data_IF_786392110128
#
_entry.id   IF_786392110128
#
_cell.length_a   1.000
_cell.length_b   1.000
_cell.length_c   1.000
_cell.angle_alpha   90.00
_cell.angle_beta   90.00
_cell.angle_gamma   90.00
#
_symmetry.space_group_name_H-M   'P 1'
#
loop_
_entity.id
_entity.type
_entity.pdbx_description
1 polymer ?
#
# COMPACT_ATOMS: atom_id res chain seq x y z
N UNK A 1 -19.02 0.03 1.75
CA UNK A 1 -18.33 -1.26 1.45
C UNK A 1 -17.93 -1.96 3.11
N UNK A 2 -18.02 -3.12 2.14
CA UNK A 2 -17.73 -4.07 3.40
C UNK A 2 -17.08 -5.01 2.91
N UNK A 3 -15.57 -4.97 4.26
CA UNK A 3 -14.47 -6.09 3.67
C UNK A 3 -14.21 -7.43 4.52
N UNK A 4 -14.13 -8.30 3.91
CA UNK A 4 -14.13 -9.88 4.92
C UNK A 4 -13.62 -9.44 5.90
N UNK A 5 -12.54 -9.08 6.67
CA UNK A 5 -12.29 -8.73 7.93
C UNK A 5 -13.34 -7.11 8.79
N UNK A 6 -13.89 -7.65 9.93
CA UNK A 6 -14.46 -6.59 10.54
C UNK A 6 -13.40 -5.40 11.04
N UNK A 7 -12.11 -5.83 10.79
CA UNK A 7 -11.26 -5.20 11.79
C UNK A 7 -10.41 -4.28 10.60
N UNK A 8 -10.95 -4.46 9.58
CA UNK A 8 -10.73 -3.70 8.11
C UNK A 8 -10.84 -1.99 8.43
N UNK A 9 -10.15 -1.18 8.21
CA UNK A 9 -10.44 0.08 8.32
C UNK A 9 -10.12 0.93 7.27
N UNK A 10 -10.87 2.20 7.35
CA UNK A 10 -10.88 3.15 6.49
C UNK A 10 -10.49 4.32 7.27
N UNK A 11 -9.26 5.06 6.87
CA UNK A 11 -8.66 6.53 7.09
C UNK A 11 -8.66 7.37 6.45
N UNK A 12 -9.28 8.85 6.55
CA UNK A 12 -9.75 9.50 5.77
C UNK A 12 -9.16 10.97 6.43
N UNK A 13 -7.52 11.10 5.50
CA UNK A 13 -6.78 12.41 6.79
C UNK A 13 -7.93 13.80 6.79
N UNK A 14 -8.36 14.03 5.94
CA UNK A 14 -9.53 15.44 5.84
C UNK A 14 -11.00 15.22 5.80
N UNK A 15 -11.07 14.20 6.47
CA UNK A 15 -13.02 13.66 7.58
C UNK A 15 -13.82 13.85 5.78
N UNK A 16 -13.29 13.56 5.34
CA UNK A 16 -14.24 13.71 4.02
C UNK A 16 -15.31 12.17 4.54
N UNK A 17 -16.42 11.93 4.04
CA UNK A 17 -17.32 11.12 4.02
C UNK A 17 -16.11 9.71 3.24
N UNK A 18 -16.09 8.32 3.93
CA UNK A 18 -15.36 7.34 3.01
C UNK A 18 -15.74 6.74 1.89
N UNK A 19 -17.18 7.17 1.04
CA UNK A 19 -17.90 6.94 -0.15
C UNK A 19 -16.80 8.09 -1.43
N UNK A 20 -16.78 9.56 -0.70
CA UNK A 20 -16.40 10.63 -1.46
C UNK A 20 -14.73 10.36 -1.50
N UNK A 21 -13.91 10.39 -0.62
CA UNK A 21 -12.96 10.01 -0.41
C UNK A 21 -11.95 9.18 -0.85
N UNK A 22 -12.39 8.09 -1.23
CA UNK A 22 -12.68 6.92 -2.28
C UNK A 22 -12.75 7.18 -3.65
N UNK A 23 -13.71 7.79 -4.12
CA UNK A 23 -13.77 8.58 -5.26
C UNK A 23 -13.19 9.13 -6.17
N UNK A 24 -12.82 9.86 -5.12
CA UNK A 24 -11.83 10.89 -5.81
C UNK A 24 -10.26 10.64 -6.53
N UNK A 25 -9.98 9.00 -6.05
CA UNK A 25 -8.35 8.55 -5.91
C UNK A 25 -8.19 8.35 -7.32
N UNK A 26 -7.42 9.12 -7.39
CA UNK A 26 -6.83 9.11 -9.47
C UNK A 26 -5.54 8.09 -9.23
N UNK A 27 -4.79 8.28 -8.10
CA UNK A 27 -3.36 7.14 -7.99
C UNK A 27 -3.50 5.69 -6.73
N UNK A 28 -3.65 5.17 -6.64
CA UNK A 28 -3.79 3.94 -6.03
C UNK A 28 -2.38 2.99 -5.90
N UNK A 29 -2.10 3.21 -4.31
CA UNK A 29 -0.75 2.21 -4.19
C UNK A 29 -1.45 0.69 -3.17
N UNK A 30 -1.01 -0.03 -4.02
CA UNK A 30 -1.54 -1.21 -3.13
C UNK A 30 -0.17 -2.28 -2.74
N UNK A 31 0.22 -1.90 -0.98
CA UNK A 31 1.04 -2.74 -0.37
C UNK A 31 0.68 -3.87 0.42
N UNK A 32 1.63 -4.78 0.82
CA UNK A 32 1.75 -6.20 1.46
C UNK A 32 1.55 -5.49 2.63
N UNK A 33 2.60 -4.55 3.54
CA UNK A 33 2.68 -4.26 4.86
C UNK A 33 2.87 -2.50 4.99
N UNK A 34 2.08 -2.35 5.93
CA UNK A 34 2.22 -0.82 6.02
C UNK A 34 4.04 -0.73 6.15
N UNK A 35 4.09 0.81 5.51
CA UNK A 35 5.73 0.78 5.12
C UNK A 35 5.79 0.93 3.60
N UNK A 36 5.02 -0.31 3.10
CA UNK A 36 5.28 -0.40 1.21
C UNK A 36 5.17 0.77 0.57
N UNK A 37 4.19 1.24 0.99
CA UNK A 37 3.69 2.20 -0.15
C UNK A 37 4.57 3.55 -0.28
N UNK A 38 5.31 3.92 1.03
CA UNK A 38 6.09 5.24 1.29
C UNK A 38 7.65 5.25 -0.05
N UNK A 39 7.83 3.28 0.53
CA UNK A 39 8.71 3.61 -0.93
C UNK A 39 8.68 2.67 -2.33
N UNK A 40 7.54 2.11 -2.08
CA UNK A 40 7.21 1.37 -3.94
C UNK A 40 6.37 2.67 -4.60
N UNK A 41 5.32 3.08 -4.22
CA UNK A 41 4.65 4.30 -4.63
C UNK A 41 4.88 5.66 -4.23
N UNK A 42 6.03 5.77 -3.93
CA UNK A 42 6.81 7.48 -3.41
C UNK A 42 6.76 8.26 -4.21
N UNK A 43 6.64 8.13 -6.27
CA UNK A 43 6.50 8.96 -6.84
C UNK A 43 4.98 9.08 -6.80
N UNK A 44 3.70 8.10 -6.60
CA UNK A 44 2.41 8.50 -6.58
C UNK A 44 1.82 9.05 -5.59
N UNK A 45 2.31 9.46 -4.48
CA UNK A 45 2.43 10.30 -3.74
C UNK A 45 2.65 11.84 -3.95
N UNK A 46 4.01 11.98 -4.95
CA UNK A 46 4.30 13.16 -5.35
C UNK A 46 3.62 13.58 -6.25
N UNK A 47 3.08 12.94 -6.64
CA UNK A 47 2.21 13.02 -8.08
C UNK A 47 0.92 13.78 -7.72
N UNK A 48 0.31 13.49 -6.49
CA UNK A 48 -1.02 14.01 -5.84
C UNK A 48 -0.67 15.10 -4.88
N UNK A 49 0.46 15.05 -3.79
CA UNK A 49 0.84 15.85 -2.59
C UNK A 49 0.42 17.34 -3.37
N UNK A 50 -0.30 17.94 -2.82
CA UNK A 50 -0.63 19.47 -2.62
C UNK A 50 -1.62 19.85 -4.10
N UNK A 51 -2.02 18.89 -4.90
CA UNK A 51 -2.63 18.70 -5.73
C UNK A 51 -4.65 18.97 -5.59
N UNK A 52 -5.20 19.89 -6.21
CA UNK A 52 -6.59 19.93 -6.33
C UNK A 52 -7.15 18.81 -6.79
N UNK A 53 -6.48 18.18 -7.67
CA UNK A 53 -7.25 17.66 -9.01
C UNK A 53 -7.04 16.16 -8.93
N UNK A 54 -5.65 15.42 -8.42
CA UNK A 54 -5.73 14.24 -7.98
C UNK A 54 -5.48 13.99 -6.30
N UNK A 55 -5.41 12.84 -6.34
CA UNK A 55 -5.37 11.94 -4.75
C UNK A 55 -4.42 11.04 -5.06
N UNK A 56 -3.78 10.69 -4.12
CA UNK A 56 -3.34 9.02 -4.23
C UNK A 56 -3.79 8.89 -2.77
N UNK A 57 -4.58 7.10 -2.93
CA UNK A 57 -5.41 6.27 -2.50
C UNK A 57 -4.28 5.25 -1.98
N UNK A 58 -4.56 4.89 -0.47
CA UNK A 58 -3.30 3.85 -0.33
C UNK A 58 -4.34 2.64 0.21
N UNK A 59 -3.32 1.60 -0.22
CA UNK A 59 -3.92 0.22 0.59
C UNK A 59 -3.36 -1.29 1.09
N UNK A 60 -3.03 -1.21 2.44
CA UNK A 60 -2.30 -2.09 3.21
C UNK A 60 -2.96 -3.06 3.23
N UNK A 61 -2.66 -4.41 2.59
CA UNK A 61 -3.37 -5.32 2.91
C UNK A 61 -3.14 -6.73 3.71
N UNK A 62 -2.06 -6.34 4.70
CA UNK A 62 -1.87 -7.51 5.70
C UNK A 62 -2.54 -6.38 7.32
N UNK A 63 -2.33 -7.30 8.02
CA UNK A 63 -2.32 -6.68 9.86
C UNK A 63 -1.04 -6.62 10.08
N UNK A 64 0.61 -6.23 10.12
CA UNK A 64 1.82 -6.42 10.74
C UNK A 64 1.84 -7.17 12.12
N UNK A 65 1.05 -7.83 12.59
CA UNK A 65 0.85 -8.73 13.48
C UNK A 65 2.78 -9.38 13.57
N UNK A 66 3.10 -10.10 12.44
CA UNK A 66 4.39 -11.07 12.33
C UNK A 66 5.54 -9.78 12.47
N UNK A 67 5.38 -8.26 12.90
CA UNK A 67 6.66 -7.68 12.18
C UNK A 67 7.67 -7.69 13.91
N UNK A 68 9.18 -7.43 13.56
CA UNK A 68 10.10 -7.52 14.11
C UNK A 68 9.82 -6.90 15.46
N UNK A 69 10.05 -7.53 16.65
CA UNK A 69 10.02 -7.06 17.83
C UNK A 69 11.11 -6.87 18.75
N UNK A 70 11.82 -5.31 18.52
CA UNK A 70 13.40 -5.00 19.92
C UNK A 70 13.31 -3.71 19.99
N UNK A 71 13.73 -3.43 20.89
CA UNK A 71 14.23 -2.29 21.30
C UNK A 71 12.83 -1.90 22.41
N UNK A 72 11.79 -0.91 22.29
CA UNK A 72 10.64 -0.15 23.00
C UNK A 72 9.39 -1.19 22.73
N UNK A 73 9.18 -2.39 21.43
CA UNK A 73 8.44 -3.45 21.44
C UNK A 73 8.88 -4.57 21.49
N UNK A 74 10.02 -4.75 22.42
CA UNK A 74 10.17 -6.28 23.21
C UNK A 74 9.02 -6.56 23.00
N UNK A 75 8.03 -6.27 24.75
CA UNK A 75 7.53 -7.16 25.05
C UNK A 75 5.84 -7.26 24.27
N UNK A 76 5.75 -6.39 23.06
CA UNK A 76 4.22 -5.97 22.18
C UNK A 76 3.99 -7.51 22.23
N UNK A 77 2.65 -7.88 22.36
CA UNK A 77 2.22 -8.86 21.97
C UNK A 77 1.51 -8.63 20.09
N UNK A 78 1.07 -9.70 19.79
CA UNK A 78 0.45 -9.43 17.96
C UNK A 78 -0.52 -8.32 18.28
N UNK A 79 -1.46 -8.09 18.64
CA UNK A 79 -2.20 -7.24 18.95
C UNK A 79 -1.84 -6.21 19.23
N UNK A 80 -0.96 -5.79 19.79
CA UNK A 80 -0.06 -4.08 20.46
C UNK A 80 0.65 -3.86 19.00
N UNK A 81 1.37 -4.72 18.41
CA UNK A 81 2.29 -4.52 16.92
C UNK A 81 1.34 -4.23 15.95
N UNK A 82 -0.06 -4.64 15.65
CA UNK A 82 -1.38 -4.42 14.84
C UNK A 82 -1.40 -2.83 15.44
N UNK A 83 -1.70 -2.41 16.23
CA UNK A 83 -2.27 -1.27 16.78
C UNK A 83 -1.29 -0.03 16.40
N UNK A 84 0.08 -0.52 15.97
CA UNK A 84 1.96 0.63 16.48
C UNK A 84 1.23 0.98 15.01
N UNK A 85 1.16 -0.72 13.93
CA UNK A 85 1.85 -0.58 12.44
C UNK A 85 0.46 0.62 11.92
N UNK A 86 -0.44 0.07 12.44
CA UNK A 86 -2.04 0.89 11.85
C UNK A 86 -1.72 2.36 11.85
N UNK A 87 -1.06 3.06 12.83
CA UNK A 87 -0.98 4.17 13.53
C UNK A 87 0.36 4.73 13.05
N UNK A 88 1.14 3.91 12.49
CA UNK A 88 2.25 4.76 11.79
C UNK A 88 1.58 4.94 10.22
N UNK A 89 0.87 3.66 9.86
CA UNK A 89 0.59 4.15 8.11
C UNK A 89 -0.44 4.95 8.43
N UNK A 90 -1.33 5.12 9.42
CA UNK A 90 -2.56 6.66 9.23
C UNK A 90 -1.85 8.23 9.79
N UNK A 91 -0.17 8.18 10.03
CA UNK A 91 0.61 8.74 9.86
C UNK A 91 1.29 8.99 8.98
N UNK A 92 1.64 7.99 8.22
CA UNK A 92 2.44 8.43 7.12
C UNK A 92 1.37 9.13 6.14
N UNK A 93 -0.16 8.71 6.09
CA UNK A 93 -0.90 8.93 5.11
C UNK A 93 -1.49 10.70 5.48
N UNK A 94 -1.27 11.01 6.57
CA UNK A 94 -1.60 12.37 7.12
C UNK A 94 -0.38 13.53 6.43
N UNK A 95 1.19 12.63 6.74
CA UNK A 95 2.00 13.22 6.22
C UNK A 95 2.22 13.29 4.61
N UNK A 96 1.91 12.08 3.78
CA UNK A 96 1.56 11.82 2.21
C UNK A 96 1.13 12.80 1.62
N UNK A 97 -0.61 13.18 2.49
CA UNK A 97 -1.32 14.34 1.83
C UNK A 97 -2.48 13.58 1.01
N UNK A 98 -2.84 11.75 1.72
CA UNK A 98 -3.40 10.83 1.13
C UNK A 98 -4.78 11.43 1.23
N UNK A 99 -5.73 10.89 -0.02
CA UNK A 99 -6.64 11.02 0.07
C UNK A 99 -7.61 9.94 0.82
N UNK A 100 -7.52 8.37 0.90
CA UNK A 100 -7.78 8.03 1.73
C UNK A 100 -6.69 6.80 1.81
N UNK A 101 -6.66 6.55 3.21
CA UNK A 101 -5.93 4.96 3.60
C UNK A 101 -6.60 3.72 4.34
N UNK A 102 -6.41 3.19 3.24
CA UNK A 102 -7.49 1.28 3.54
C UNK A 102 -6.81 0.40 3.95
N UNK A 103 -6.73 -0.07 5.89
CA UNK A 103 -5.74 -1.21 5.92
C UNK A 103 -6.72 -2.26 6.37
N UNK A 104 -6.49 -3.75 5.67
CA UNK A 104 -7.36 -4.40 5.08
C UNK A 104 -7.76 -5.64 6.28
N UNK A 105 -6.42 -5.59 7.38
CA UNK A 105 -6.36 -6.84 8.07
C UNK A 105 -6.00 -8.20 7.83
N UNK A 106 -5.80 -8.74 6.40
CA UNK A 106 -5.62 -9.67 6.01
C UNK A 106 -3.86 -10.14 6.99
N UNK A 107 -4.16 -11.75 7.58
CA UNK A 107 -3.17 -12.27 7.84
C UNK A 107 -2.01 -12.65 6.62
N UNK A 108 -0.60 -12.75 6.84
CA UNK A 108 0.16 -12.95 6.22
C UNK A 108 -0.19 -14.52 5.04
N UNK A 109 -0.59 -15.15 6.24
CA UNK A 109 -0.91 -16.51 5.31
C UNK A 109 -2.36 -17.00 4.21
N UNK A 110 -2.92 -15.79 4.61
CA UNK A 110 -3.99 -16.24 3.22
C UNK A 110 -3.97 -15.39 2.16
N UNK A 111 -2.89 -14.41 2.33
CA UNK A 111 -3.00 -13.67 1.12
C UNK A 111 -2.10 -14.57 0.52
N UNK A 112 -0.94 -15.40 1.09
CA UNK A 112 -0.12 -16.59 0.03
C UNK A 112 -0.70 -18.05 -0.44
N UNK A 113 -2.27 -17.79 0.05
CA UNK A 113 -3.06 -18.60 -0.17
C UNK A 113 -3.66 -19.02 -2.04
N UNK A 114 -3.20 -19.67 -2.83
CA UNK A 114 -3.97 -19.67 -3.46
C UNK A 114 -5.69 -20.15 -3.96
N UNK A 115 -6.16 -20.88 -2.94
CA UNK A 115 -7.34 -20.39 -3.11
C UNK A 115 -8.67 -19.73 -2.23
N UNK A 116 -7.34 -18.83 -1.35
CA UNK A 116 -8.41 -18.16 -0.64
C UNK A 116 -8.55 -16.41 -1.68
N UNK A 117 -9.55 -16.42 -1.76
CA UNK A 117 -10.46 -15.21 -3.00
C UNK A 117 -10.25 -14.00 -1.97
N UNK A 118 -10.42 -13.73 -0.75
CA UNK A 118 -11.06 -12.79 0.21
C UNK A 118 -10.21 -11.25 -0.48
N UNK A 119 -9.44 -11.08 -0.04
CA UNK A 119 -7.88 -10.52 -0.75
C UNK A 119 -8.32 -9.99 -2.36
N UNK A 120 -8.39 -10.54 -2.76
CA UNK A 120 -8.88 -10.56 -4.43
C UNK A 120 -10.43 -9.67 -4.47
N UNK A 121 -11.35 -10.10 -3.62
CA UNK A 121 -12.20 -9.95 -3.52
C UNK A 121 -13.04 -8.29 -2.65
N UNK A 122 -11.79 -8.24 -1.58
CA UNK A 122 -11.80 -6.88 -0.75
C UNK A 122 -11.08 -5.76 -2.14
N UNK A 123 -10.43 -6.05 -2.86
CA UNK A 123 -9.62 -5.15 -3.95
C UNK A 123 -10.27 -5.00 -5.20
N UNK A 124 -11.03 -5.45 -5.44
CA UNK A 124 -12.11 -5.68 -6.88
C UNK A 124 -13.08 -4.50 -6.11
N UNK A 125 -13.68 -4.39 -5.03
CA UNK A 125 -14.89 -3.65 -4.48
C UNK A 125 -13.58 -2.21 -4.65
N UNK A 126 -12.44 -1.92 -3.82
CA UNK A 126 -11.87 -0.70 -3.45
C UNK A 126 -11.81 -0.51 -5.24
N UNK A 127 -11.41 -1.15 -6.21
CA UNK A 127 -10.85 -0.40 -7.37
C UNK A 127 -12.18 0.02 -8.41
N UNK A 128 -13.22 -0.86 -7.71
CA UNK A 128 -14.46 -0.86 -8.98
C UNK A 128 -15.24 0.87 -8.02
N UNK A 129 -15.23 0.91 -6.80
CA UNK A 129 -15.14 2.48 -6.38
C UNK A 129 -14.26 3.63 -6.44
N UNK A 130 -13.21 3.29 -6.34
CA UNK A 130 -12.13 4.42 -6.72
C UNK A 130 -11.90 4.35 -8.36
N UNK A 131 -11.75 3.54 -8.88
CA UNK A 131 -11.78 3.48 -10.66
C UNK A 131 -10.51 4.19 -10.77
N UNK A 132 -9.14 4.37 -9.80
CA UNK A 132 -7.59 5.04 -10.06
C UNK A 132 -7.46 5.00 -12.04
N UNK A 133 -6.73 5.85 -11.87
CA UNK A 133 -6.15 5.71 -13.59
C UNK A 133 -4.68 5.26 -13.38
N UNK A 134 -4.12 5.15 -11.97
CA UNK A 134 -2.73 4.54 -11.38
C UNK A 134 -2.45 3.62 -10.52
N UNK A 135 -2.53 2.42 -10.83
CA UNK A 135 -2.80 1.60 -9.62
C UNK A 135 -0.58 1.42 -9.75
N UNK A 136 0.03 1.52 -8.16
CA UNK A 136 1.08 0.67 -7.78
C UNK A 136 1.31 0.06 -6.99
N UNK A 137 1.78 -1.27 -7.33
CA UNK A 137 1.79 -2.45 -6.51
C UNK A 137 3.37 -2.81 -6.38
N UNK A 138 3.76 -4.17 -5.50
CA UNK A 138 4.86 -4.90 -6.19
C UNK A 138 4.80 -5.54 -7.11
N UNK A 139 5.88 -6.09 -7.47
CA UNK A 139 6.06 -6.68 -8.75
C UNK A 139 6.36 -8.57 -8.84
N UNK A 140 6.02 -8.95 -9.92
CA UNK A 140 6.22 -10.15 -9.68
C UNK A 140 6.68 -10.84 -9.67
N UNK A 141 8.29 -10.61 -9.74
CA UNK A 141 9.56 -11.55 -9.43
C UNK A 141 10.21 -10.96 -8.14
N UNK A 142 8.81 -10.28 -7.28
CA UNK A 142 9.78 -10.21 -5.81
C UNK A 142 10.09 -11.08 -4.49
N UNK A 143 11.24 -10.94 -4.06
CA UNK A 143 11.98 -11.90 -3.43
C UNK A 143 10.66 -12.62 -2.15
N UNK A 144 9.52 -11.96 -1.66
CA UNK A 144 8.77 -11.68 -0.27
C UNK A 144 7.74 -12.30 -0.93
N UNK A 145 7.48 -13.90 -0.66
CA UNK A 145 5.82 -14.18 -0.88
C UNK A 145 4.69 -13.82 -0.67
N UNK A 146 4.27 -12.65 0.51
CA UNK A 146 3.76 -12.15 0.40
C UNK A 146 3.42 -11.32 -0.37
N UNK A 147 4.49 -10.34 -0.71
CA UNK A 147 4.30 -9.33 -1.99
C UNK A 147 4.05 -9.44 -3.30
N UNK A 148 4.38 -11.08 -3.53
CA UNK A 148 3.80 -11.90 -5.03
C UNK A 148 2.62 -11.96 -4.86
N UNK A 149 1.94 -12.72 -3.88
CA UNK A 149 0.22 -12.46 -3.45
C UNK A 149 -0.44 -11.71 -3.80
N UNK A 150 -0.21 -10.47 -2.91
CA UNK A 150 -0.53 -9.19 -3.45
C UNK A 150 -0.63 -8.89 -4.58
N UNK A 151 0.20 -8.72 -5.41
CA UNK A 151 0.50 -8.74 -6.38
C UNK A 151 -0.29 -9.40 -7.48
N UNK A 152 -0.41 -10.63 -7.49
CA UNK A 152 -1.44 -11.82 -7.92
C UNK A 152 -2.92 -11.30 -7.44
N UNK A 153 -2.72 -11.14 -6.60
CA UNK A 153 -4.65 -10.37 -6.00
C UNK A 153 -5.04 -9.35 -6.84
N UNK A 154 -4.01 -8.28 -6.87
CA UNK A 154 -4.21 -7.22 -7.41
C UNK A 154 -4.66 -7.15 -8.61
N UNK A 155 -3.61 -7.65 -9.45
CA UNK A 155 -4.23 -8.14 -10.91
C UNK A 155 -5.13 -9.04 -11.71
N UNK A 156 -5.40 -9.79 -10.55
CA UNK A 156 -6.85 -10.84 -10.68
C UNK A 156 -8.04 -9.70 -10.56
N UNK A 157 -7.82 -8.86 -8.99
CA UNK A 157 -9.17 -8.01 -9.03
C UNK A 157 -9.17 -6.45 -10.30
N UNK A 158 -8.38 -6.09 -10.81
CA UNK A 158 -8.23 -5.52 -12.03
C UNK A 158 -8.83 -6.38 -13.39
N UNK A 159 -8.26 -7.35 -13.38
CA UNK A 159 -9.17 -7.98 -14.42
C UNK A 159 -10.32 -8.25 -14.35
N UNK A 160 -11.07 -8.68 -13.08
CA UNK A 160 -12.18 -8.61 -13.19
C UNK A 160 -13.34 -7.31 -13.38
N UNK A 161 -12.87 -6.29 -13.33
CA UNK A 161 -13.26 -5.06 -13.40
C UNK A 161 -13.76 -5.29 -15.38
N UNK A 162 -14.68 -4.60 -15.59
CA UNK A 162 -15.32 -4.24 -16.60
C UNK A 162 -14.16 -3.80 -17.31
N UNK A 163 -14.17 -3.78 -19.22
CA UNK A 163 -12.09 -3.24 -19.56
C UNK A 163 -12.25 -1.70 -19.49
N UNK A 164 -13.25 -0.90 -19.31
CA UNK A 164 -13.70 0.74 -19.39
C UNK A 164 -13.31 1.03 -17.52
N UNK A 165 -13.68 0.11 -16.87
CA UNK A 165 -13.09 0.31 -15.64
C UNK A 165 -11.72 0.46 -15.04
N UNK A 166 -10.93 -0.55 -15.68
CA UNK A 166 -9.66 -0.91 -15.39
C UNK A 166 -9.10 0.13 -15.47
N UNK A 167 -7.74 0.54 -14.62
CA UNK A 167 -6.55 1.41 -14.35
C UNK A 167 -6.12 0.84 -15.87
N UNK A 168 -5.21 2.93 -16.05
CA UNK A 168 -5.02 3.23 -17.44
C UNK A 168 -3.45 2.51 -17.41
N UNK A 169 -2.77 2.51 -16.17
CA UNK A 169 -1.29 2.15 -15.99
C UNK A 169 -1.56 1.18 -14.66
N UNK A 170 -0.72 0.35 -14.75
CA UNK A 170 -0.02 -0.50 -13.77
C UNK A 170 1.12 -0.30 -13.38
N UNK A 171 1.94 -0.31 -12.62
CA UNK A 171 3.34 -0.35 -12.10
C UNK A 171 3.58 -1.15 -11.16
N UNK A 172 4.46 -1.89 -11.10
CA UNK A 172 4.76 -3.24 -10.67
C UNK A 172 6.64 -2.50 -10.14
N UNK A 173 6.47 -1.93 -8.67
CA UNK A 173 7.59 -1.74 -7.73
C UNK A 173 8.56 -3.05 -7.58
N UNK A 174 10.07 -2.23 -7.11
CA UNK A 174 11.12 -3.27 -6.43
C UNK A 174 11.09 -2.45 -5.40
N UNK A 175 11.26 -2.93 -4.06
CA UNK A 175 11.22 -1.88 -2.71
C UNK A 175 12.22 -3.32 -2.03
N UNK A 176 12.75 -4.33 -2.35
CA UNK A 176 13.50 -4.74 -1.30
C UNK A 176 15.08 -5.25 -2.21
N UNK A 177 15.47 -5.07 -3.30
CA UNK A 177 16.22 -5.33 -4.46
C UNK A 177 16.49 -4.49 -5.03
N UNK A 178 17.91 -4.49 -6.22
CA UNK A 178 17.60 -3.79 -7.50
C UNK A 178 17.09 -4.80 -8.29
N UNK A 179 16.49 -3.98 -9.41
CA UNK A 179 16.37 -4.21 -11.11
C UNK A 179 17.33 -4.25 -11.83
N UNK A 180 18.25 -4.49 -11.29
CA UNK A 180 19.72 -5.15 -12.24
C UNK A 180 19.69 -6.06 -13.19
N UNK A 181 19.05 -6.91 -12.94
CA UNK A 181 19.05 -8.23 -13.79
C UNK A 181 17.87 -8.03 -14.85
N UNK A 182 16.98 -7.17 -14.74
CA UNK A 182 16.31 -6.38 -15.78
C UNK A 182 16.85 -5.91 -17.09
N UNK A 183 16.56 -5.80 -18.09
CA UNK A 183 16.69 -5.28 -19.49
C UNK A 183 16.02 -3.59 -19.09
N UNK A 184 16.66 -2.36 -18.99
CA UNK A 184 16.57 -0.94 -18.94
C UNK A 184 15.17 -0.87 -19.73
N UNK A 185 14.59 -1.36 -20.80
CA UNK A 185 13.44 -1.22 -21.82
C UNK A 185 12.17 -1.97 -21.45
N UNK A 186 12.42 -2.83 -20.03
CA UNK A 186 11.32 -3.33 -19.11
C UNK A 186 11.50 -2.49 -17.85
N UNK A 187 12.31 -1.59 -17.61
CA UNK A 187 12.32 -0.67 -16.23
C UNK A 187 10.94 0.90 -17.01
N UNK A 188 10.93 1.20 -15.78
CA UNK A 188 10.08 3.35 -16.07
C UNK A 188 10.67 3.27 -15.16
N UNK A 189 11.79 4.58 -15.05
CA UNK A 189 12.46 5.44 -14.38
C UNK A 189 10.98 6.85 -13.55
N UNK A 190 11.01 6.63 -12.75
CA UNK A 190 10.40 7.62 -12.04
C UNK A 190 11.39 8.46 -11.60
N UNK A 191 10.76 9.81 -11.76
CA UNK A 191 11.98 10.69 -11.02
C UNK A 191 11.20 11.21 -9.50
N UNK A 192 12.12 11.35 -8.11
CA UNK A 192 11.78 11.06 -7.03
C UNK A 192 12.32 11.97 -6.15
N UNK A 193 13.81 12.73 -7.22
CA UNK A 193 14.61 13.71 -6.76
C UNK A 193 14.63 15.05 -5.98
N UNK A 194 13.64 15.53 -6.00
CA UNK A 194 13.65 17.27 -5.79
C UNK A 194 12.68 16.78 -4.04
N UNK A 195 12.57 15.90 -3.60
CA UNK A 195 12.22 15.44 -2.08
C UNK A 195 12.35 14.94 -1.25
N UNK A 196 13.43 14.72 -0.63
CA UNK A 196 14.17 14.26 0.51
C UNK A 196 14.01 14.14 1.92
N UNK A 197 13.57 15.49 2.06
CA UNK A 197 12.84 15.50 3.24
C UNK A 197 11.51 14.92 3.27
N UNK A 198 10.57 14.94 2.31
CA UNK A 198 9.15 14.17 1.93
C UNK A 198 9.75 12.81 2.42
N UNK A 199 10.60 12.10 1.82
CA UNK A 199 10.87 11.05 1.25
C UNK A 199 11.05 10.33 2.97
N UNK A 200 12.21 11.08 3.41
CA UNK A 200 12.61 11.50 4.90
C UNK A 200 11.76 11.09 6.11
N UNK A 201 10.44 12.41 6.06
CA UNK A 201 9.69 12.27 6.65
C UNK A 201 8.90 11.27 6.66
N UNK A 202 8.02 10.37 5.66
CA UNK A 202 6.99 9.57 5.44
C UNK A 202 8.05 8.15 6.10
N UNK A 203 9.76 8.02 5.85
CA UNK A 203 9.88 6.53 6.00
C UNK A 203 10.50 6.48 7.44
N UNK A 204 10.96 7.38 8.02
CA UNK A 204 10.62 7.56 9.33
C UNK A 204 9.46 7.71 10.61
N UNK A 205 8.42 7.13 9.55
CA UNK A 205 7.58 7.14 10.84
C UNK A 205 7.37 6.00 11.06
N UNK A 206 7.93 4.75 10.37
CA UNK A 206 7.77 3.61 10.91
C UNK A 206 8.45 3.18 11.69
N UNK A 207 9.12 3.55 12.80
CA UNK A 207 9.78 3.26 14.19
C UNK A 207 9.70 2.16 14.56
N UNK A 208 8.79 1.42 14.83
CA UNK A 208 8.98 -0.13 14.89
C UNK A 208 9.75 -0.93 14.12
N UNK A 209 9.63 -0.50 12.50
CA UNK A 209 10.54 -1.22 11.92
C UNK A 209 11.77 -0.97 11.91
N UNK A 210 12.44 0.05 11.91
CA UNK A 210 13.56 0.88 11.62
C UNK A 210 14.23 0.44 13.10
N UNK A 211 13.73 0.35 14.35
CA UNK A 211 14.08 -0.19 15.80
C UNK A 211 14.11 -1.91 15.29
N UNK A 212 13.14 -2.34 14.55
CA UNK A 212 13.37 -3.88 14.19
C UNK A 212 14.28 -4.14 13.40
N UNK A 213 14.96 -3.13 13.21
CA UNK A 213 16.59 -3.46 11.97
C UNK A 213 16.73 -2.97 10.58
N UNK A 214 15.45 -2.39 10.28
CA UNK A 214 15.52 -1.64 8.86
C UNK A 214 16.23 -1.08 8.79
N UNK A 215 16.70 -0.54 7.80
CA UNK A 215 17.93 0.49 7.03
C UNK A 215 16.86 0.96 6.22
N UNK A 216 16.25 1.48 5.91
CA UNK A 216 15.94 2.67 4.55
C UNK A 216 16.38 3.41 4.24
#
# INVERSE_FOLDING_TARGET
MTFHHHSARVFVPDQLPGSDAISRVTHLGIGAHQDDLEFMAFHGILQCLGRDDRWFGGVTCTNGAGSSRTGPYACFTDKEMMKVRRQEQDTAAVIGGYGVMIQLDHASSSVKSATDSSLRDDLHAILAAARPEVVYTHNPADKHDTHVGVTVASIQAMRALPPGDRPRKLIGCEVWRGLDWMPDEAKVLMDVSDRDNLAAALNGVFDSQITGGKRY
#
